data_IF_374132185016
#
_entry.id   IF_374132185016
#
_cell.length_a   1.000
_cell.length_b   1.000
_cell.length_c   1.000
_cell.angle_alpha   90.00
_cell.angle_beta   90.00
_cell.angle_gamma   90.00
#
_symmetry.space_group_name_H-M   'P 1'
#
loop_
_entity.id
_entity.type
_entity.pdbx_description
1 polymer ?
#
# COMPACT_ATOMS: atom_id res chain seq x y z
N UNK A 1 -13.99 -8.19 -27.94
CA UNK A 1 -13.29 -8.88 -27.07
C UNK A 1 -11.98 -7.84 -26.61
N UNK A 2 -12.32 -7.13 -25.84
CA UNK A 2 -11.46 -6.57 -25.00
C UNK A 2 -10.16 -7.35 -24.16
N UNK A 3 -9.27 -7.50 -24.53
CA UNK A 3 -8.16 -8.33 -23.93
C UNK A 3 -6.96 -7.40 -23.33
N UNK A 4 -6.83 -7.87 -21.48
CA UNK A 4 -6.29 -7.28 -20.43
C UNK A 4 -5.17 -7.86 -20.40
N UNK A 5 -4.40 -7.28 -20.40
CA UNK A 5 -2.56 -7.75 -20.54
C UNK A 5 -2.24 -7.53 -19.20
N UNK A 6 -1.60 -8.13 -18.21
CA UNK A 6 -0.47 -7.68 -17.19
C UNK A 6 0.82 -8.80 -17.76
N UNK A 7 1.74 -7.63 -17.93
CA UNK A 7 2.61 -7.48 -19.25
C UNK A 7 3.20 -9.07 -18.89
N UNK A 8 3.50 -9.38 -20.23
CA UNK A 8 4.98 -9.78 -20.95
C UNK A 8 4.91 -9.17 -22.61
N UNK A 9 5.27 -8.31 -22.60
CA UNK A 9 5.84 -7.37 -23.66
C UNK A 9 7.05 -8.85 -24.62
N UNK A 10 6.30 -9.16 -25.67
CA UNK A 10 7.46 -9.80 -26.41
C UNK A 10 8.04 -8.55 -27.43
N UNK A 11 9.18 -8.54 -27.91
CA UNK A 11 9.69 -7.65 -28.64
C UNK A 11 9.46 -5.99 -28.04
N UNK A 12 11.09 -5.28 -27.76
CA UNK A 12 11.11 -3.87 -27.95
C UNK A 12 11.47 -3.15 -29.46
N UNK A 13 10.19 -2.98 -29.90
CA UNK A 13 9.99 -1.93 -31.12
C UNK A 13 9.48 -0.45 -30.20
N UNK A 14 10.75 0.70 -30.32
CA UNK A 14 10.20 1.77 -29.34
C UNK A 14 9.23 2.27 -29.72
N UNK A 15 8.43 2.38 -29.32
CA UNK A 15 6.71 2.85 -29.58
C UNK A 15 7.04 3.96 -28.81
N UNK A 16 7.31 5.04 -29.46
CA UNK A 16 7.51 6.19 -28.64
C UNK A 16 5.88 7.46 -29.04
N UNK A 17 5.07 6.74 -28.16
CA UNK A 17 3.85 7.69 -28.81
C UNK A 17 3.80 8.80 -27.52
N UNK A 18 3.72 9.88 -28.11
CA UNK A 18 3.40 11.13 -27.47
C UNK A 18 1.66 10.88 -26.95
N UNK A 19 1.47 10.68 -25.59
CA UNK A 19 0.41 11.01 -25.11
C UNK A 19 0.28 12.28 -24.24
N UNK A 20 -0.73 13.07 -23.97
CA UNK A 20 -1.27 14.10 -23.00
C UNK A 20 -1.31 13.47 -22.01
N UNK A 21 -0.27 13.61 -21.20
CA UNK A 21 -0.33 13.01 -19.48
C UNK A 21 -1.00 14.38 -18.75
N UNK A 22 -2.25 14.61 -17.63
CA UNK A 22 -2.53 15.07 -16.57
C UNK A 22 -1.89 14.78 -15.43
N UNK A 23 -1.01 15.16 -14.90
CA UNK A 23 -1.14 14.82 -13.68
C UNK A 23 -1.85 15.55 -12.74
N UNK A 24 -1.91 14.71 -11.38
CA UNK A 24 -2.95 14.83 -10.18
C UNK A 24 -1.85 15.45 -8.99
N UNK A 25 -1.99 15.77 -8.20
CA UNK A 25 -1.26 16.29 -7.14
C UNK A 25 -2.41 15.70 -5.60
N UNK A 26 -2.30 14.85 -4.72
CA UNK A 26 -2.80 14.51 -3.61
C UNK A 26 -2.56 15.38 -2.93
N UNK A 27 -3.38 16.16 -1.83
CA UNK A 27 -3.63 17.18 -1.19
C UNK A 27 -3.72 17.02 0.51
N UNK A 28 -2.01 16.75 0.83
CA UNK A 28 -1.67 16.92 2.30
C UNK A 28 -2.77 16.93 3.26
N UNK A 29 -3.00 17.64 3.20
CA UNK A 29 -4.16 18.11 4.37
C UNK A 29 -5.45 18.15 4.52
N UNK A 30 -6.71 17.96 5.37
CA UNK A 30 -7.65 17.39 5.62
C UNK A 30 -8.65 18.61 5.43
N UNK A 31 -8.04 20.22 5.91
CA UNK A 31 -8.52 21.26 5.40
C UNK A 31 -7.94 21.70 3.90
N UNK A 32 -8.28 22.59 3.47
CA UNK A 32 -7.76 23.16 1.95
C UNK A 32 -6.61 23.91 1.96
N UNK A 33 -6.24 23.96 2.79
CA UNK A 33 -4.74 24.92 3.37
C UNK A 33 -3.74 24.10 2.87
N UNK A 34 -2.43 24.60 2.48
CA UNK A 34 -1.02 23.83 1.80
C UNK A 34 -0.22 23.09 3.74
N UNK A 35 -0.69 21.99 2.85
CA UNK A 35 1.08 21.35 4.26
C UNK A 35 1.67 22.24 4.35
N UNK A 36 2.36 23.03 6.04
CA UNK A 36 3.49 23.64 6.52
C UNK A 36 4.95 22.52 6.63
N UNK A 37 5.67 23.08 6.31
CA UNK A 37 7.06 22.21 6.69
C UNK A 37 6.97 21.69 8.07
N UNK A 38 7.29 20.72 8.57
CA UNK A 38 7.09 20.66 10.24
C UNK A 38 8.82 20.28 10.68
N UNK A 39 9.34 19.90 9.22
CA UNK A 39 10.89 20.44 9.52
C UNK A 39 11.63 20.31 8.24
N UNK A 40 12.71 21.52 8.36
CA UNK A 40 13.48 21.95 7.20
C UNK A 40 14.53 21.65 7.42
N UNK A 41 15.65 20.83 6.95
CA UNK A 41 16.93 20.73 7.16
C UNK A 41 18.35 21.30 5.74
N UNK A 42 19.57 21.70 6.05
CA UNK A 42 20.65 22.24 5.33
C UNK A 42 21.28 20.74 5.07
N UNK A 43 21.81 20.81 3.96
CA UNK A 43 22.86 19.91 3.41
C UNK A 43 23.51 18.96 4.88
N UNK A 44 23.95 20.15 5.66
CA UNK A 44 24.89 19.57 6.58
C UNK A 44 23.74 18.59 8.05
N UNK A 45 22.70 19.18 7.44
CA UNK A 45 21.47 18.29 8.37
C UNK A 45 20.88 19.56 9.86
N UNK A 46 21.50 20.96 9.98
CA UNK A 46 20.89 21.94 10.25
C UNK A 46 19.70 21.85 10.33
N UNK A 47 18.59 22.18 11.57
CA UNK A 47 17.11 22.89 10.96
C UNK A 47 17.24 24.41 10.59
N UNK A 48 16.74 24.58 9.93
CA UNK A 48 16.15 26.01 9.40
C UNK A 48 14.61 26.55 9.44
N UNK A 49 14.10 25.34 9.25
CA UNK A 49 11.87 25.44 9.91
C UNK A 49 11.72 24.33 10.60
N UNK A 50 10.92 24.72 11.45
CA UNK A 50 10.65 23.47 12.63
C UNK A 50 11.33 22.92 13.34
N UNK A 51 11.70 21.68 13.89
CA UNK A 51 12.25 20.67 14.56
C UNK A 51 12.49 19.51 14.57
N UNK A 52 13.25 18.77 14.97
CA UNK A 52 12.86 17.10 15.16
C UNK A 52 12.14 16.67 16.17
N UNK A 53 11.76 17.52 17.56
CA UNK A 53 10.54 16.73 18.49
C UNK A 53 9.15 17.62 17.44
N UNK A 54 9.00 17.73 16.98
CA UNK A 54 7.67 18.26 16.28
C UNK A 54 7.63 17.33 15.70
N UNK A 55 8.20 16.93 14.34
CA UNK A 55 8.46 15.83 13.98
C UNK A 55 7.72 14.23 14.19
N UNK A 56 8.74 14.42 15.37
CA UNK A 56 8.26 13.01 16.37
C UNK A 56 6.98 13.36 16.29
N UNK A 57 6.46 14.13 17.16
CA UNK A 57 5.01 14.70 17.62
C UNK A 57 3.90 14.30 16.58
N UNK A 58 4.50 14.45 15.52
CA UNK A 58 3.24 14.65 14.45
C UNK A 58 3.42 12.38 13.80
N UNK A 59 4.43 12.24 13.95
CA UNK A 59 4.68 10.64 13.59
C UNK A 59 3.79 10.09 14.91
N UNK A 60 3.88 10.57 16.09
CA UNK A 60 3.09 9.27 17.04
C UNK A 60 1.65 9.65 17.37
N UNK A 61 0.88 10.86 16.45
CA UNK A 61 -0.17 10.89 16.25
C UNK A 61 -0.82 10.30 14.91
N UNK A 62 0.37 9.76 13.99
CA UNK A 62 0.25 8.55 13.05
C UNK A 62 0.14 9.85 11.61
N UNK A 63 1.02 11.04 11.52
CA UNK A 63 0.86 11.12 10.38
C UNK A 63 1.72 11.06 9.35
N UNK A 64 1.34 10.65 7.80
CA UNK A 64 2.03 11.32 6.69
C UNK A 64 3.26 11.69 6.54
N UNK A 65 4.92 11.27 6.59
CA UNK A 65 5.61 12.08 6.38
C UNK A 65 6.14 11.81 4.74
N UNK A 66 6.45 12.81 3.99
CA UNK A 66 6.88 13.09 3.18
C UNK A 66 8.35 14.19 2.57
N UNK A 67 9.29 13.30 2.68
CA UNK A 67 10.71 13.72 2.46
C UNK A 67 10.87 14.06 1.29
N UNK A 68 11.21 15.73 1.13
CA UNK A 68 11.39 16.54 -0.24
C UNK A 68 12.79 16.88 -0.85
N UNK A 69 13.78 16.58 -1.41
CA UNK A 69 14.68 17.27 -1.79
C UNK A 69 14.41 18.71 -2.36
N UNK A 70 14.65 19.77 -1.64
CA UNK A 70 14.49 21.17 -2.11
C UNK A 70 15.40 21.97 -2.95
N UNK A 71 16.26 21.21 -3.40
CA UNK A 71 17.28 21.66 -4.43
C UNK A 71 17.43 21.29 -5.69
N UNK A 72 16.37 20.01 -6.35
CA UNK A 72 16.68 19.18 -7.51
C UNK A 72 15.01 19.56 -8.27
N UNK A 73 15.21 20.26 -9.20
CA UNK A 73 14.28 19.48 -10.58
C UNK A 73 14.35 18.39 -11.00
N UNK A 74 13.47 17.81 -10.94
CA UNK A 74 13.64 16.37 -11.52
C UNK A 74 13.15 15.96 -12.93
N UNK A 75 14.11 16.07 -14.07
CA UNK A 75 13.92 15.14 -15.34
C UNK A 75 13.71 13.60 -14.97
N UNK A 76 12.49 13.36 -15.59
CA UNK A 76 12.21 11.61 -15.66
C UNK A 76 12.69 11.43 -16.98
N UNK A 77 13.77 10.92 -17.35
CA UNK A 77 14.60 9.98 -18.79
C UNK A 77 14.57 8.83 -18.35
N UNK A 78 13.68 7.86 -19.22
CA UNK A 78 14.10 6.33 -19.07
C UNK A 78 15.42 6.18 -20.06
N UNK A 79 16.39 5.73 -18.82
CA UNK A 79 17.58 5.17 -19.28
C UNK A 79 17.26 3.91 -19.70
N UNK A 80 18.10 3.15 -20.63
CA UNK A 80 18.41 1.25 -21.42
C UNK A 80 18.75 0.62 -19.94
N UNK A 81 19.31 1.34 -18.97
CA UNK A 81 19.39 0.59 -17.50
C UNK A 81 18.01 0.71 -16.33
N UNK A 82 17.31 -0.47 -16.64
CA UNK A 82 16.02 -0.88 -15.94
C UNK A 82 16.63 -0.99 -14.43
N UNK A 83 16.16 -0.22 -13.49
CA UNK A 83 16.99 -0.82 -12.15
C UNK A 83 15.86 -0.24 -10.79
N UNK A 84 15.31 -1.13 -10.32
CA UNK A 84 14.53 -0.35 -8.54
C UNK A 84 15.18 -0.04 -7.94
N UNK A 85 15.03 1.39 -7.25
CA UNK A 85 15.39 2.14 -6.36
C UNK A 85 14.82 2.23 -5.00
N UNK A 86 15.65 2.12 -4.10
CA UNK A 86 14.58 1.77 -2.83
C UNK A 86 15.29 3.32 -2.17
N UNK A 87 15.14 4.23 -1.25
CA UNK A 87 15.38 5.28 -0.75
C UNK A 87 14.87 5.48 0.50
N UNK A 88 16.04 5.52 1.26
CA UNK A 88 15.91 5.77 2.62
C UNK A 88 16.35 7.87 2.86
N UNK A 89 15.47 8.21 3.31
CA UNK A 89 15.99 9.79 3.63
C UNK A 89 15.81 9.91 5.31
N UNK A 90 16.71 10.49 6.13
CA UNK A 90 17.12 10.61 7.47
C UNK A 90 16.74 12.07 7.88
N UNK A 91 16.07 12.49 9.28
CA UNK A 91 16.03 13.99 8.93
C UNK A 91 17.59 15.13 9.60
N UNK A 92 18.46 14.02 9.61
CA UNK A 92 19.98 14.55 9.57
C UNK A 92 20.36 15.06 8.07
N UNK A 93 19.57 15.24 7.05
CA UNK A 93 20.08 15.82 5.89
C UNK A 93 20.88 14.25 5.16
N UNK A 94 20.80 12.82 5.22
CA UNK A 94 21.84 11.97 4.65
C UNK A 94 20.28 11.42 4.28
N UNK A 95 20.46 10.75 2.60
CA UNK A 95 20.20 9.83 1.86
C UNK A 95 20.80 8.77 1.84
N UNK A 96 20.10 7.31 1.91
CA UNK A 96 20.83 6.45 1.06
C UNK A 96 19.73 5.66 0.04
N UNK A 97 20.82 5.45 -1.35
CA UNK A 97 20.09 4.70 -1.92
C UNK A 97 20.42 3.32 -2.48
N UNK A 98 19.53 2.54 -2.39
CA UNK A 98 20.03 1.16 -2.84
C UNK A 98 19.28 0.76 -4.18
N UNK A 99 20.09 -0.03 -5.24
CA UNK A 99 19.92 0.13 -6.30
C UNK A 99 19.75 -1.37 -6.71
N UNK A 100 18.76 -2.04 -7.26
CA UNK A 100 18.45 -3.73 -7.91
C UNK A 100 18.24 -3.49 -9.66
N UNK A 101 18.86 -4.44 -9.79
CA UNK A 101 18.17 -4.75 -11.24
C UNK A 101 16.94 -5.11 -11.52
N UNK A 102 16.02 -4.96 -12.33
CA UNK A 102 14.33 -5.19 -12.65
C UNK A 102 14.70 -6.92 -13.11
N UNK A 103 14.19 -7.86 -13.00
CA UNK A 103 14.35 -9.30 -13.32
C UNK A 103 14.83 -10.23 -12.45
N UNK A 104 16.50 -9.68 -13.00
CA UNK A 104 17.95 -10.32 -12.29
C UNK A 104 18.10 -10.11 -10.73
N UNK A 105 17.65 -8.86 -10.03
CA UNK A 105 17.50 -8.92 -9.03
C UNK A 105 18.69 -8.66 -8.32
N UNK A 106 19.80 -8.40 -9.19
CA UNK A 106 21.11 -8.17 -8.24
C UNK A 106 21.48 -7.10 -7.80
N UNK A 107 21.87 -6.81 -6.67
CA UNK A 107 22.32 -5.68 -6.19
C UNK A 107 23.55 -4.91 -7.29
N UNK A 108 22.82 -3.32 -7.41
CA UNK A 108 23.62 -2.33 -8.81
C UNK A 108 24.83 -1.42 -6.95
N UNK A 109 24.76 -1.45 -6.04
CA UNK A 109 25.52 -1.10 -5.25
C UNK A 109 24.64 0.38 -4.64
N UNK A 110 25.23 0.51 -3.55
CA UNK A 110 24.52 1.81 -2.77
C UNK A 110 25.46 3.21 -2.95
N UNK A 111 24.61 4.06 -3.04
CA UNK A 111 25.30 5.30 -2.84
C UNK A 111 24.44 6.58 -1.41
N UNK A 112 25.43 6.86 -0.57
CA UNK A 112 25.27 7.89 0.35
C UNK A 112 25.15 9.11 -0.16
N UNK A 113 24.59 10.53 0.66
CA UNK A 113 24.94 11.29 0.35
C UNK A 113 24.08 12.43 1.39
N UNK A 114 24.23 13.57 1.16
CA UNK A 114 23.87 14.61 2.08
C UNK A 114 22.99 15.67 1.29
N UNK A 115 22.01 16.30 1.61
CA UNK A 115 21.07 17.29 0.58
C UNK A 115 19.93 17.96 1.71
N UNK A 116 19.81 18.85 1.35
CA UNK A 116 18.64 19.85 2.13
C UNK A 116 17.18 19.06 1.64
N UNK A 117 16.43 19.18 3.24
CA UNK A 117 15.32 18.18 2.88
C UNK A 117 13.84 19.29 3.63
N UNK A 118 13.24 19.16 2.86
CA UNK A 118 11.71 19.57 3.47
C UNK A 118 10.65 18.45 3.79
N UNK A 119 10.29 18.37 5.20
CA UNK A 119 9.54 17.62 5.66
C UNK A 119 8.16 17.92 5.71
N UNK A 120 7.10 17.59 5.19
CA UNK A 120 5.55 17.92 4.83
C UNK A 120 5.16 16.64 6.19
N UNK A 121 4.24 17.49 6.61
CA UNK A 121 3.47 16.00 7.31
C UNK A 121 1.67 15.95 6.55
N UNK A 122 1.18 14.83 6.49
CA UNK A 122 -0.13 14.85 5.98
C UNK A 122 -0.45 14.46 7.75
N UNK A 123 -1.62 15.38 8.21
CA UNK A 123 -2.17 15.05 9.96
C UNK A 123 -3.43 14.48 9.66
N UNK A 124 -3.58 13.96 8.15
CA UNK A 124 -5.22 13.57 8.00
C UNK A 124 -5.30 12.14 8.75
N UNK A 125 -5.61 12.27 10.10
CA UNK A 125 -4.94 10.81 10.69
C UNK A 125 -5.20 10.55 12.23
N UNK A 126 -6.05 9.67 12.63
CA UNK A 126 -6.63 9.02 14.12
C UNK A 126 -6.48 8.68 14.75
N UNK A 127 -6.46 8.20 15.70
CA UNK A 127 -6.02 6.75 16.80
C UNK A 127 -7.50 6.23 16.21
N UNK A 128 -7.79 4.84 15.90
CA UNK A 128 -8.82 4.35 15.76
C UNK A 128 -9.30 3.06 16.90
N UNK A 129 -7.65 2.73 17.02
CA UNK A 129 -8.16 1.69 17.98
C UNK A 129 -6.41 0.99 18.80
N UNK A 130 -6.30 0.96 20.16
CA UNK A 130 -5.04 0.16 20.36
C UNK A 130 -4.94 -0.51 21.03
N UNK A 131 -4.67 -1.80 21.14
CA UNK A 131 -4.25 -2.90 21.82
C UNK A 131 -2.96 -3.54 22.20
N UNK A 132 -2.94 -4.07 23.59
CA UNK A 132 -1.50 -4.74 24.04
C UNK A 132 -1.28 -5.97 23.07
N UNK A 133 0.04 -6.17 23.92
CA UNK A 133 0.07 -7.67 23.66
C UNK A 133 -0.27 -9.44 23.35
N UNK A 134 -2.00 -8.94 23.82
CA UNK A 134 -2.69 -9.99 24.32
C UNK A 134 -3.85 -9.97 23.36
N UNK A 135 -3.98 -8.72 22.62
CA UNK A 135 -5.07 -8.06 21.83
C UNK A 135 -6.05 -7.86 22.62
N UNK A 136 -6.39 -7.24 23.71
CA UNK A 136 -6.94 -6.30 24.49
C UNK A 136 -6.87 -4.98 24.49
N UNK A 137 -7.82 -4.47 24.14
CA UNK A 137 -8.05 -2.66 23.89
C UNK A 137 -7.65 -2.16 25.07
N UNK A 138 -6.70 -1.03 24.57
CA UNK A 138 -6.17 0.06 25.00
C UNK A 138 -6.81 1.29 25.26
N UNK A 139 -7.16 1.29 23.88
CA UNK A 139 -7.93 2.66 23.34
C UNK A 139 -8.68 2.13 22.58
N UNK A 140 -10.25 3.72 22.12
CA UNK A 140 -10.68 2.56 20.21
C UNK A 140 -11.52 1.58 20.81
N UNK A 141 -11.62 1.15 19.76
CA UNK A 141 -12.47 -0.67 19.40
C UNK A 141 -11.97 -0.88 18.20
N UNK A 142 -12.45 -2.09 17.91
CA UNK A 142 -12.02 -2.81 16.59
C UNK A 142 -13.10 -2.53 15.97
N UNK A 143 -14.27 -2.33 16.59
CA UNK A 143 -15.70 -2.10 15.94
C UNK A 143 -15.56 -0.92 15.10
N UNK A 144 -15.27 0.05 15.73
CA UNK A 144 -14.94 1.53 15.04
C UNK A 144 -13.69 1.41 13.92
N UNK A 145 -12.69 0.67 14.34
CA UNK A 145 -11.74 0.19 13.20
C UNK A 145 -12.47 -0.13 11.74
N UNK A 146 -13.76 -1.69 12.33
CA UNK A 146 -13.65 -2.27 10.92
C UNK A 146 -14.89 -1.36 10.10
N UNK A 147 -15.06 -0.62 10.63
CA UNK A 147 -16.38 0.57 10.06
C UNK A 147 -15.94 1.25 9.17
N UNK A 148 -14.78 1.98 9.81
CA UNK A 148 -13.90 2.68 9.11
C UNK A 148 -12.83 2.53 7.86
N UNK A 149 -12.94 1.17 8.13
CA UNK A 149 -12.13 0.37 6.78
C UNK A 149 -13.22 0.21 5.73
N UNK A 150 -14.38 -0.27 6.43
CA UNK A 150 -15.66 -0.76 5.27
C UNK A 150 -16.13 0.39 4.84
N UNK A 151 -16.06 1.84 5.45
CA UNK A 151 -16.23 2.99 4.90
C UNK A 151 -14.86 3.69 3.34
N UNK A 152 -14.20 2.72 3.63
CA UNK A 152 -13.27 2.95 2.48
C UNK A 152 -11.90 3.72 2.83
N UNK A 153 -11.53 3.64 4.33
CA UNK A 153 -10.38 4.43 4.98
C UNK A 153 -9.51 3.55 4.85
N UNK A 154 -8.14 4.43 4.73
CA UNK A 154 -6.74 3.83 4.86
C UNK A 154 -6.63 3.66 6.49
N UNK A 155 -5.66 2.73 6.43
CA UNK A 155 -4.99 2.36 7.49
C UNK A 155 -3.65 2.62 8.12
N UNK A 156 -3.02 2.96 9.20
CA UNK A 156 -1.57 3.04 9.38
C UNK A 156 -1.55 1.83 11.19
N UNK A 157 -0.41 1.42 10.92
CA UNK A 157 0.19 0.92 12.41
C UNK A 157 0.89 1.60 12.76
N UNK A 158 1.26 1.99 13.91
CA UNK A 158 2.50 2.50 14.47
C UNK A 158 2.89 1.16 15.91
N UNK A 159 3.60 0.71 15.55
CA UNK A 159 4.34 -0.10 16.50
C UNK A 159 5.05 0.32 17.60
N UNK A 160 5.22 -0.38 18.94
CA UNK A 160 5.76 0.34 20.03
C UNK A 160 7.44 0.71 19.51
N UNK A 161 8.01 0.34 18.81
CA UNK A 161 9.43 0.34 18.74
C UNK A 161 9.10 2.14 18.14
N UNK A 162 8.34 2.99 17.44
CA UNK A 162 7.66 3.44 17.24
C UNK A 162 8.06 3.90 15.20
N UNK A 163 8.01 2.34 14.75
CA UNK A 163 7.53 2.39 13.25
C UNK A 163 6.36 2.54 12.86
N UNK A 164 6.43 3.41 11.85
CA UNK A 164 5.26 3.53 11.25
C UNK A 164 4.80 3.23 10.18
N UNK A 165 3.76 2.66 9.56
CA UNK A 165 3.75 2.10 8.24
C UNK A 165 2.08 1.95 7.46
N UNK A 166 2.03 1.92 6.49
CA UNK A 166 0.40 2.09 5.89
C UNK A 166 0.08 0.90 5.60
N UNK A 167 -0.84 0.00 6.00
CA UNK A 167 -0.99 -1.59 5.26
C UNK A 167 -1.31 -0.90 3.89
N UNK A 168 -0.58 -1.94 3.20
CA UNK A 168 -1.09 -2.69 1.85
C UNK A 168 -1.92 -3.06 1.27
N UNK A 169 -2.94 -4.25 2.35
CA UNK A 169 -4.17 -4.81 2.12
C UNK A 169 -4.77 -4.91 2.92
N UNK A 170 -6.11 -4.80 4.00
CA UNK A 170 -6.60 -5.25 5.40
C UNK A 170 -7.60 -6.20 4.56
N UNK A 171 -7.58 -7.03 5.84
CA UNK A 171 -8.82 -8.49 5.69
C UNK A 171 -9.44 -8.24 6.90
N UNK A 172 -10.52 -8.57 6.29
CA UNK A 172 -11.53 -8.62 7.74
C UNK A 172 -12.14 -9.98 8.27
N UNK A 173 -11.90 -10.48 9.15
CA UNK A 173 -12.29 -11.69 9.33
C UNK A 173 -12.85 -12.06 10.75
N UNK A 174 -14.38 -12.30 10.82
CA UNK A 174 -14.78 -12.51 12.43
C UNK A 174 -14.38 -11.41 12.94
N UNK A 175 -15.00 -10.69 12.86
CA UNK A 175 -14.87 -9.38 13.51
C UNK A 175 -13.67 -8.32 13.86
N UNK A 176 -11.94 -9.31 13.43
CA UNK A 176 -11.17 -8.76 13.13
C UNK A 176 -10.48 -8.45 12.00
N UNK A 177 -9.37 -7.46 11.87
CA UNK A 177 -8.95 -6.76 11.35
C UNK A 177 -7.35 -7.47 11.01
N UNK A 178 -6.69 -8.33 9.80
CA UNK A 178 -5.47 -8.51 9.63
C UNK A 178 -4.89 -7.31 8.59
N UNK A 179 -4.05 -6.41 8.78
CA UNK A 179 -3.08 -5.59 7.76
C UNK A 179 -1.63 -6.39 7.32
N UNK A 180 -1.78 -6.37 6.05
CA UNK A 180 -0.88 -6.98 5.39
C UNK A 180 -0.02 -5.91 4.69
N UNK A 181 1.15 -5.93 5.41
CA UNK A 181 2.26 -4.72 5.12
C UNK A 181 3.90 -5.26 4.32
N UNK A 182 4.14 -5.11 3.47
CA UNK A 182 4.32 -5.70 2.24
C UNK A 182 5.72 -4.31 1.50
N UNK A 183 5.50 -2.99 1.92
CA UNK A 183 6.67 -1.72 1.78
C UNK A 183 7.45 -1.76 2.51
N UNK A 184 7.74 -2.82 2.93
CA UNK A 184 9.04 -2.85 4.06
C UNK A 184 10.38 -3.62 3.36
N UNK A 185 11.97 -3.23 3.82
CA UNK A 185 12.80 -3.40 3.19
C UNK A 185 13.36 -3.51 4.78
N UNK A 186 14.50 -4.65 4.61
CA UNK A 186 15.56 -4.55 5.52
C UNK A 186 16.08 -3.14 5.61
N UNK A 187 16.59 -2.91 7.19
CA UNK A 187 17.38 -1.20 7.19
C UNK A 187 17.85 -1.13 8.74
N UNK A 188 18.73 -0.47 8.88
CA UNK A 188 19.26 -0.45 9.95
C UNK A 188 19.34 0.96 10.68
N UNK A 189 17.91 1.54 10.21
CA UNK A 189 17.20 2.73 11.35
C UNK A 189 17.41 4.00 9.85
N UNK A 190 18.85 4.01 9.64
CA UNK A 190 18.97 5.36 9.25
C UNK A 190 19.44 4.70 6.96
N UNK A 191 20.27 3.45 7.48
CA UNK A 191 20.88 2.88 5.74
C UNK A 191 20.13 1.66 5.75
N UNK A 192 20.13 0.98 4.20
CA UNK A 192 19.80 -0.16 4.22
C UNK A 192 20.65 -1.59 4.28
N UNK A 193 20.62 -2.52 5.04
CA UNK A 193 21.68 -3.41 4.89
C UNK A 193 21.94 -3.89 4.22
N UNK A 194 23.25 -3.95 3.50
CA UNK A 194 24.06 -4.67 2.77
C UNK A 194 23.14 -5.75 2.31
N UNK A 195 22.80 -6.79 2.63
CA UNK A 195 22.31 -7.92 2.51
C UNK A 195 20.43 -7.73 1.97
N UNK A 196 20.06 -6.21 1.83
CA UNK A 196 18.53 -6.48 2.13
C UNK A 196 17.50 -7.16 1.87
N UNK A 197 17.14 -7.29 2.49
CA UNK A 197 15.56 -8.00 2.16
C UNK A 197 14.32 -7.73 2.27
N UNK A 198 13.11 -8.16 1.33
CA UNK A 198 11.63 -7.81 2.14
C UNK A 198 11.38 -8.32 3.88
N UNK A 199 10.46 -7.64 4.46
CA UNK A 199 10.59 -7.92 5.88
C UNK A 199 9.04 -7.85 5.77
N UNK A 200 8.07 -8.89 5.36
CA UNK A 200 7.05 -8.29 5.05
C UNK A 200 5.68 -9.15 6.26
N UNK A 201 4.93 -8.68 6.75
CA UNK A 201 3.96 -8.75 8.02
C UNK A 201 2.62 -8.94 7.39
N UNK A 202 1.88 -9.73 8.45
CA UNK A 202 0.77 -10.18 8.59
C UNK A 202 0.40 -9.02 10.01
N UNK A 203 -0.11 -8.15 10.60
CA UNK A 203 -0.22 -7.63 11.42
C UNK A 203 -1.70 -7.98 12.18
N UNK A 204 -2.84 -8.49 12.83
CA UNK A 204 -3.75 -8.53 13.57
C UNK A 204 -4.24 -8.04 14.89
N UNK A 205 -5.21 -7.22 15.35
CA UNK A 205 -5.74 -6.36 16.13
C UNK A 205 -6.00 -7.82 17.21
N UNK A 206 -6.12 -8.94 17.21
CA UNK A 206 -5.69 -9.42 18.48
C UNK A 206 -4.40 -9.70 19.09
N UNK A 207 -3.21 -8.90 18.48
CA UNK A 207 -1.89 -8.84 19.22
C UNK A 207 -0.94 -9.58 17.98
N UNK A 208 -1.41 -10.05 17.37
CA UNK A 208 -0.49 -11.08 16.45
C UNK A 208 0.18 -10.92 15.51
N UNK A 209 1.58 -11.25 14.75
CA UNK A 209 2.26 -10.24 14.19
C UNK A 209 3.32 -11.62 13.93
N UNK A 210 2.60 -11.97 12.27
CA UNK A 210 3.42 -12.71 11.99
C UNK A 210 4.58 -11.86 10.66
N UNK A 211 5.74 -12.57 10.62
CA UNK A 211 6.96 -11.81 10.08
C UNK A 211 7.31 -13.15 8.96
N UNK A 212 7.39 -12.71 7.22
CA UNK A 212 8.34 -13.47 6.29
C UNK A 212 9.35 -12.56 6.24
N UNK A 213 10.86 -13.19 5.93
CA UNK A 213 11.79 -12.60 5.33
C UNK A 213 12.41 -13.32 3.83
N UNK A 214 12.53 -12.75 2.96
CA UNK A 214 12.81 -13.13 1.57
C UNK A 214 14.11 -12.12 1.13
N UNK A 215 14.74 -12.79 0.44
CA UNK A 215 16.11 -11.77 -0.06
C UNK A 215 15.43 -11.49 -1.60
N UNK A 216 15.97 -10.28 -1.62
CA UNK A 216 15.19 -8.94 -2.85
C UNK A 216 15.67 -10.08 -4.21
N UNK A 217 14.44 -10.41 -5.10
CA UNK A 217 14.69 -11.50 -6.15
C UNK A 217 15.19 -12.86 -5.54
N UNK A 218 14.98 -13.18 -4.83
CA UNK A 218 15.25 -14.54 -4.47
C UNK A 218 13.72 -14.89 -3.76
N UNK A 219 13.44 -16.69 -4.12
CA UNK A 219 12.28 -17.24 -3.66
C UNK A 219 13.05 -18.05 -2.33
N UNK A 220 14.01 -18.33 -1.90
CA UNK A 220 14.45 -18.74 -0.90
C UNK A 220 13.94 -18.02 0.87
N UNK A 221 13.15 -18.52 1.41
CA UNK A 221 13.25 -17.87 2.68
C UNK A 221 14.01 -17.59 3.71
N UNK A 222 13.88 -15.98 4.38
CA UNK A 222 15.15 -16.10 5.20
C UNK A 222 14.23 -16.72 6.65
N UNK A 223 13.26 -16.88 6.92
CA UNK A 223 12.22 -17.61 8.04
C UNK A 223 11.09 -17.34 8.43
N UNK A 224 10.86 -17.56 9.21
CA UNK A 224 9.59 -17.11 9.76
C UNK A 224 9.68 -16.76 11.12
N UNK A 225 9.00 -15.88 11.46
CA UNK A 225 8.69 -15.74 12.77
C UNK A 225 7.28 -15.09 13.56
N UNK A 226 6.85 -15.66 14.64
CA UNK A 226 5.53 -15.23 14.86
C UNK A 226 6.23 -14.39 16.41
N UNK A 227 5.14 -13.62 16.77
CA UNK A 227 5.22 -12.67 18.12
C UNK A 227 4.09 -12.07 18.37
N UNK A 228 3.78 -11.20 19.61
CA UNK A 228 2.73 -10.77 19.73
C UNK A 228 3.37 -9.29 20.09
N UNK A 229 2.06 -8.29 19.89
CA UNK A 229 2.71 -6.83 20.26
C UNK A 229 1.59 -6.04 20.54
N UNK A 230 1.91 -4.91 21.48
CA UNK A 230 1.21 -3.67 21.19
C UNK A 230 1.23 -2.79 19.85
N UNK A 231 0.23 -2.52 19.07
CA UNK A 231 0.24 -1.75 17.79
C UNK A 231 -0.74 -0.66 17.67
N UNK A 232 -0.96 0.13 17.55
CA UNK A 232 -1.58 1.40 17.60
C UNK A 232 -2.17 1.85 16.19
N UNK A 233 -3.84 1.63 15.72
CA UNK A 233 -4.30 1.34 14.27
C UNK A 233 -4.91 3.19 14.44
N UNK A 234 -4.39 3.65 13.07
CA UNK A 234 -4.92 5.00 12.74
C UNK A 234 -5.55 5.05 11.41
N UNK A 235 -6.64 5.68 11.46
CA UNK A 235 -7.47 6.06 10.51
C UNK A 235 -7.35 7.30 9.64
N UNK A 236 -7.59 7.42 8.37
CA UNK A 236 -7.61 8.35 7.40
C UNK A 236 -8.99 8.82 8.06
N UNK A 237 -8.55 10.19 8.56
CA UNK A 237 -9.74 11.48 8.48
C UNK A 237 -10.56 11.89 7.59
N UNK A 238 -9.73 11.62 5.90
CA UNK A 238 -10.63 12.38 4.53
C UNK A 238 -11.92 11.61 4.73
N UNK A 239 -12.87 12.53 4.18
CA UNK A 239 -14.12 11.71 3.58
C UNK A 239 -14.20 10.67 2.47
N UNK A 240 -14.07 9.37 2.87
CA UNK A 240 -15.20 8.54 1.66
C UNK A 240 -16.05 8.64 0.94
N UNK A 241 -16.20 8.52 -0.01
CA UNK A 241 -17.49 8.42 -0.44
C UNK A 241 -17.62 6.94 -1.22
N UNK A 242 -18.68 6.40 -0.84
CA UNK A 242 -19.10 5.27 -1.49
C UNK A 242 -19.87 5.61 -2.61
N UNK A 243 -19.62 5.39 -3.66
CA UNK A 243 -20.04 5.83 -5.30
C UNK A 243 -21.05 4.92 -5.65
N UNK A 244 -20.35 3.82 -5.52
CA UNK A 244 -20.90 2.38 -6.51
C UNK A 244 -20.72 1.06 -5.41
N UNK A 245 -21.76 0.12 -6.35
CA UNK A 245 -21.34 -1.61 -5.21
C UNK A 245 -21.84 -1.83 -6.76
N UNK A 246 -21.83 -3.15 -6.60
CA UNK A 246 -21.56 -4.62 -7.68
C UNK A 246 -22.36 -5.58 -6.94
N UNK A 247 -22.93 -6.57 -7.52
CA UNK A 247 -23.14 -7.58 -6.62
C UNK A 247 -21.66 -9.02 -7.37
N UNK A 248 -21.94 -10.05 -7.49
CA UNK A 248 -20.78 -10.92 -7.91
C UNK A 248 -21.71 -11.62 -9.36
N UNK A 249 -22.79 -10.78 -9.78
CA UNK A 249 -23.30 -11.02 -11.29
C UNK A 249 -22.98 -10.13 -11.85
N UNK A 250 -22.24 -8.76 -11.55
CA UNK A 250 -22.32 -7.42 -11.95
C UNK A 250 -23.35 -6.69 -11.78
N UNK A 251 -24.32 -6.80 -11.19
CA UNK A 251 -25.65 -5.89 -11.13
C UNK A 251 -25.61 -5.29 -10.09
N UNK A 252 -26.32 -3.66 -10.57
CA UNK A 252 -25.37 -2.40 -9.47
C UNK A 252 -26.57 -2.94 -8.21
N UNK A 253 -25.95 -2.90 -6.94
CA UNK A 253 -26.52 -2.81 -6.09
C UNK A 253 -26.47 -1.34 -5.32
N UNK A 254 -26.07 -0.27 -5.90
CA UNK A 254 -25.65 0.92 -4.68
C UNK A 254 -25.00 1.57 -5.72
N UNK A 255 -25.79 3.15 -6.20
CA UNK A 255 -25.07 3.87 -6.68
C UNK A 255 -24.54 4.10 -8.25
N UNK A 256 -24.06 4.82 -8.78
CA UNK A 256 -24.07 4.38 -10.22
C UNK A 256 -22.30 4.66 -10.49
N UNK A 257 -22.13 3.84 -12.14
CA UNK A 257 -20.67 3.87 -12.14
C UNK A 257 -20.38 5.02 -13.08
N UNK A 258 -21.54 5.81 -13.44
CA UNK A 258 -21.39 7.31 -13.80
C UNK A 258 -20.84 8.28 -12.68
N UNK A 259 -21.11 7.90 -12.11
CA UNK A 259 -20.54 8.94 -10.80
C UNK A 259 -18.62 8.65 -10.69
N UNK A 260 -19.06 7.40 -10.43
CA UNK A 260 -17.81 6.85 -10.40
C UNK A 260 -16.52 6.91 -10.89
N UNK A 261 -16.94 6.86 -12.72
CA UNK A 261 -15.82 7.40 -13.87
C UNK A 261 -15.79 8.83 -13.87
N UNK A 262 -16.66 9.45 -13.25
CA UNK A 262 -16.74 10.99 -13.02
C UNK A 262 -15.79 11.32 -12.18
N UNK A 263 -15.58 10.26 -10.90
CA UNK A 263 -14.82 10.92 -10.00
C UNK A 263 -13.40 10.05 -10.09
N UNK A 264 -13.39 9.50 -11.21
CA UNK A 264 -11.92 8.84 -11.27
C UNK A 264 -11.19 10.01 -12.32
N UNK A 265 -11.98 10.33 -13.24
CA UNK A 265 -11.74 11.33 -14.20
C UNK A 265 -10.78 12.78 -13.61
N UNK A 266 -11.74 13.10 -12.24
CA UNK A 266 -11.66 13.82 -11.93
C UNK A 266 -10.09 14.06 -10.82
N UNK A 267 -9.69 13.29 -11.38
CA UNK A 267 -8.15 12.50 -10.06
C UNK A 267 -8.50 11.87 -9.03
N UNK A 268 -9.70 11.40 -8.34
CA UNK A 268 -9.63 11.12 -6.86
C UNK A 268 -9.28 9.72 -6.64
N UNK A 269 -8.85 9.85 -5.52
CA UNK A 269 -8.36 8.02 -5.01
C UNK A 269 -9.36 6.99 -5.14
N UNK A 270 -8.81 5.88 -5.55
CA UNK A 270 -9.89 4.88 -5.61
C UNK A 270 -9.71 3.71 -4.53
N UNK A 271 -10.78 3.65 -3.65
CA UNK A 271 -10.63 1.99 -3.19
C UNK A 271 -11.15 1.05 -3.02
N UNK A 272 -11.70 -0.42 -3.44
CA UNK A 272 -12.62 -0.88 -3.21
C UNK A 272 -12.55 -1.84 -1.93
N UNK A 273 -13.71 -2.62 -1.37
CA UNK A 273 -13.99 -4.02 -0.84
C UNK A 273 -13.74 -5.14 -1.68
N UNK A 274 -13.46 -6.29 -1.76
CA UNK A 274 -13.68 -7.86 -2.36
C UNK A 274 -14.24 -8.41 -1.47
N UNK A 275 -15.92 -8.87 -1.49
CA UNK A 275 -16.56 -10.20 -0.62
C UNK A 275 -16.73 -11.30 -1.50
N UNK A 276 -15.91 -12.20 -1.86
CA UNK A 276 -15.63 -13.46 -2.29
C UNK A 276 -16.95 -14.55 -2.24
N UNK A 277 -17.80 -14.56 -3.35
CA UNK A 277 -19.07 -15.27 -3.50
C UNK A 277 -18.84 -16.72 -3.06
N UNK A 278 -17.69 -17.02 -2.96
CA UNK A 278 -17.00 -18.72 -2.50
C UNK A 278 -16.83 -19.11 -0.87
N UNK A 279 -17.23 -17.77 -0.48
CA UNK A 279 -17.31 -17.97 0.99
C UNK A 279 -17.92 -16.78 1.88
N UNK A 280 -19.05 -16.99 2.12
CA UNK A 280 -20.44 -16.66 2.13
C UNK A 280 -20.58 -16.12 3.75
N UNK A 281 -20.38 -17.36 4.76
CA UNK A 281 -20.26 -17.54 5.68
C UNK A 281 -19.02 -16.68 7.02
N UNK A 282 -17.93 -16.72 5.92
CA UNK A 282 -16.70 -16.87 6.47
C UNK A 282 -16.33 -15.06 6.77
N UNK A 283 -17.50 -14.16 6.90
CA UNK A 283 -17.09 -12.92 7.07
C UNK A 283 -15.85 -12.29 6.56
N UNK A 284 -15.11 -12.24 5.48
CA UNK A 284 -14.12 -12.12 4.78
C UNK A 284 -14.22 -11.33 3.78
N UNK A 285 -13.59 -10.39 4.34
CA UNK A 285 -13.65 -8.61 3.29
C UNK A 285 -12.12 -8.37 3.18
N UNK A 286 -11.74 -8.62 1.99
CA UNK A 286 -10.37 -7.74 1.54
C UNK A 286 -10.70 -6.47 1.06
N UNK A 287 -10.24 -5.36 1.82
CA UNK A 287 -9.86 -3.97 1.14
C UNK A 287 -9.00 -3.21 0.80
N UNK A 288 -8.60 -3.04 -0.41
CA UNK A 288 -7.97 -2.62 -1.77
C UNK A 288 -7.56 -1.23 -1.62
N UNK A 289 -6.61 -0.81 -2.51
CA UNK A 289 -6.17 0.28 -2.99
C UNK A 289 -6.26 -0.16 -4.47
N UNK A 290 -6.37 0.76 -5.65
CA UNK A 290 -6.91 0.59 -6.80
C UNK A 290 -5.25 1.27 -6.77
N UNK A 291 -4.16 0.41 -7.40
CA UNK A 291 -2.54 1.27 -7.80
C UNK A 291 -2.88 1.37 -9.15
N UNK A 292 -3.50 1.14 -10.01
CA UNK A 292 -3.98 1.04 -11.24
C UNK A 292 -5.36 1.39 -11.53
N UNK A 293 -5.81 1.81 -12.42
CA UNK A 293 -7.22 2.58 -12.85
C UNK A 293 -7.32 2.78 -14.47
N UNK A 294 -8.30 1.64 -15.12
CA UNK A 294 -8.41 1.62 -16.19
C UNK A 294 -10.53 1.73 -16.44
N UNK A 295 -10.49 2.57 -17.46
CA UNK A 295 -11.91 3.13 -17.69
C UNK A 295 -12.02 2.63 -19.20
N UNK A 296 -12.47 1.68 -19.75
CA UNK A 296 -13.02 0.71 -20.51
C UNK A 296 -13.08 1.71 -22.10
N UNK A 297 -13.02 1.54 -23.30
CA UNK A 297 -13.30 2.22 -24.09
C UNK A 297 -14.75 2.64 -24.43
N UNK A 298 -15.90 1.84 -23.96
CA UNK A 298 -17.31 2.79 -24.43
C UNK A 298 -17.71 3.73 -22.70
N UNK A 299 -16.61 3.46 -21.97
CA UNK A 299 -16.79 4.39 -20.93
C UNK A 299 -18.10 3.71 -19.38
N UNK A 300 -18.13 2.30 -20.02
CA UNK A 300 -19.42 1.60 -19.00
C UNK A 300 -18.76 0.33 -17.96
N UNK A 301 -17.58 0.38 -18.02
CA UNK A 301 -16.96 -0.54 -16.73
C UNK A 301 -15.91 0.18 -16.56
N UNK A 302 -15.28 0.20 -15.23
CA UNK A 302 -13.98 0.38 -14.59
C UNK A 302 -13.84 -1.06 -14.20
N UNK A 303 -12.16 -1.21 -14.41
CA UNK A 303 -11.16 -1.74 -14.04
C UNK A 303 -10.15 -1.67 -13.06
N UNK A 304 -10.04 -1.91 -11.78
CA UNK A 304 -9.12 -1.65 -11.09
C UNK A 304 -7.88 -2.50 -10.52
N UNK A 305 -6.80 -2.36 -10.90
CA UNK A 305 -5.22 -3.06 -10.49
C UNK A 305 -4.78 -3.02 -8.95
N UNK A 306 -4.68 -4.12 -8.40
CA UNK A 306 -4.23 -4.15 -7.10
C UNK A 306 -3.15 -5.31 -7.08
N UNK A 307 -1.72 -4.81 -6.88
CA UNK A 307 -0.69 -5.36 -6.97
C UNK A 307 0.84 -5.43 -5.89
N UNK A 308 -0.55 -5.24 -4.59
CA UNK A 308 0.41 -5.21 -3.48
C UNK A 308 -0.30 -6.13 -2.57
N UNK A 309 -0.24 -7.59 -2.67
CA UNK A 309 -0.75 -8.68 -1.98
C UNK A 309 -0.04 -9.97 -2.34
N UNK A 310 0.05 -10.40 -1.59
CA UNK A 310 1.09 -11.81 -1.13
C UNK A 310 -0.36 -12.92 -0.51
N UNK A 311 -0.24 -14.20 -0.92
CA UNK A 311 -1.44 -14.64 -0.62
C UNK A 311 -1.22 -15.35 0.59
N UNK A 312 -2.14 -15.87 1.66
CA UNK A 312 -2.51 -15.99 2.56
C UNK A 312 -3.32 -17.41 3.05
N UNK A 313 -2.95 -18.17 4.33
CA UNK A 313 -4.03 -19.09 4.56
C UNK A 313 -5.02 -18.51 5.48
N UNK A 314 -5.88 -19.06 5.91
CA UNK A 314 -7.04 -19.19 7.03
C UNK A 314 -7.51 -19.95 8.04
N UNK A 315 -6.31 -20.73 8.06
CA UNK A 315 -6.31 -22.01 8.90
C UNK A 315 -6.53 -21.57 10.30
N UNK A 316 -6.62 -20.45 10.75
CA UNK A 316 -6.77 -19.92 12.31
C UNK A 316 -8.75 -19.27 11.87
N UNK A 317 -8.90 -18.98 13.23
CA UNK A 317 -10.57 -18.63 13.22
C UNK A 317 -10.74 -16.94 13.18
N UNK A 318 -9.43 -16.07 12.90
CA UNK A 318 -9.48 -14.38 13.49
C UNK A 318 -8.47 -14.03 12.40
N UNK A 319 -7.32 -14.41 12.37
CA UNK A 319 -6.70 -13.97 11.81
C UNK A 319 -6.18 -14.51 10.17
N UNK A 320 -5.55 -14.08 9.44
CA UNK A 320 -4.63 -15.05 8.39
C UNK A 320 -3.12 -15.00 8.79
N UNK A 321 -2.59 -15.79 7.60
CA UNK A 321 -1.66 -16.58 7.95
C UNK A 321 -0.47 -16.46 6.78
N UNK A 322 0.50 -16.03 6.12
CA UNK A 322 1.78 -15.93 4.89
C UNK A 322 1.62 -17.65 4.82
N UNK A 323 1.31 -18.33 3.78
CA UNK A 323 0.95 -19.65 3.39
C UNK A 323 2.68 -20.04 2.98
N UNK A 324 3.31 -21.43 2.88
CA UNK A 324 4.63 -21.92 3.30
C UNK A 324 5.28 -21.38 2.15
N UNK A 325 4.33 -21.29 1.42
CA UNK A 325 5.27 -21.04 -0.39
C UNK A 325 4.20 -19.77 -0.75
N UNK A 326 5.18 -18.37 -0.22
CA UNK A 326 4.66 -16.93 -1.13
C UNK A 326 4.12 -17.03 -2.29
N UNK A 327 3.26 -16.43 -2.95
CA UNK A 327 3.15 -15.91 -4.35
C UNK A 327 2.37 -14.46 -3.94
N UNK A 328 2.81 -13.60 -4.82
CA UNK A 328 2.39 -12.69 -5.36
C UNK A 328 0.72 -12.60 -6.15
N UNK A 329 -0.06 -12.32 -5.64
CA UNK A 329 -1.58 -11.95 -6.03
C UNK A 329 -1.81 -10.58 -6.92
N UNK A 330 -1.79 -10.42 -8.13
CA UNK A 330 -1.86 -9.35 -8.79
C UNK A 330 -3.20 -9.50 -9.09
N UNK A 331 -4.28 -8.85 -8.93
CA UNK A 331 -5.31 -8.89 -8.78
C UNK A 331 -6.16 -8.10 -10.27
N UNK A 332 -6.92 -8.15 -10.96
CA UNK A 332 -7.75 -6.93 -11.60
C UNK A 332 -9.32 -6.91 -10.71
N UNK A 333 -9.93 -6.05 -10.46
CA UNK A 333 -11.55 -5.70 -10.03
C UNK A 333 -12.15 -5.21 -10.73
N UNK A 334 -13.18 -5.76 -11.35
CA UNK A 334 -14.21 -4.87 -12.46
C UNK A 334 -15.97 -4.50 -11.64
N UNK A 335 -16.10 -3.56 -12.24
CA UNK A 335 -17.35 -2.75 -11.69
C UNK A 335 -18.67 -3.98 -12.28
N UNK A 336 -17.76 -4.99 -13.37
CA UNK A 336 -19.24 -6.02 -13.72
C UNK A 336 -18.93 -7.23 -12.87
N UNK A 337 -18.58 -7.26 -11.88
CA UNK A 337 -18.26 -8.19 -10.51
C UNK A 337 -17.38 -9.50 -11.01
N UNK A 338 -16.51 -9.07 -11.93
CA UNK A 338 -15.19 -9.97 -12.47
C UNK A 338 -14.05 -9.57 -11.38
N UNK A 339 -13.34 -10.86 -10.74
CA UNK A 339 -11.88 -10.95 -10.02
C UNK A 339 -11.31 -11.53 -10.99
N UNK A 340 -10.51 -11.06 -11.49
CA UNK A 340 -9.11 -11.64 -12.29
C UNK A 340 -7.63 -11.75 -11.58
N UNK A 341 -7.59 -12.93 -10.99
CA UNK A 341 -6.55 -12.84 -10.52
C UNK A 341 -5.15 -13.92 -10.79
N UNK A 342 -3.85 -13.21 -10.90
CA UNK A 342 -2.90 -13.18 -11.38
C UNK A 342 -1.63 -13.99 -10.64
N UNK A 343 -0.89 -15.08 -10.60
CA UNK A 343 -0.17 -15.81 -9.37
C UNK A 343 0.54 -15.80 -9.66
N UNK A 344 2.28 -15.46 -8.78
CA UNK A 344 3.36 -15.51 -9.25
C UNK A 344 4.52 -15.67 -8.09
N UNK A 345 4.86 -16.78 -8.45
CA UNK A 345 5.83 -17.25 -6.70
C UNK A 345 6.98 -16.38 -6.53
N UNK A 346 7.28 -15.82 -5.35
CA UNK A 346 7.93 -14.83 -4.54
C UNK A 346 9.43 -14.61 -5.05
N UNK A 347 9.63 -13.76 -5.78
CA UNK A 347 11.36 -13.82 -5.89
C UNK A 347 11.54 -14.68 -7.29
N UNK A 348 11.04 -15.11 -7.76
CA UNK A 348 10.51 -16.01 -9.18
C UNK A 348 10.19 -15.59 -9.95
N UNK A 349 10.15 -15.17 -11.39
CA UNK A 349 9.24 -14.59 -12.33
C UNK A 349 8.32 -15.50 -12.89
N UNK A 350 8.24 -16.80 -12.47
CA UNK A 350 7.52 -18.08 -12.59
C UNK A 350 6.16 -17.91 -12.14
N UNK A 351 5.21 -18.43 -12.97
CA UNK A 351 3.71 -18.23 -13.13
C UNK A 351 2.99 -19.16 -11.98
N UNK A 352 2.41 -19.19 -10.96
CA UNK A 352 1.73 -19.96 -10.48
C UNK A 352 0.25 -20.49 -10.67
N UNK A 353 -0.37 -20.02 -11.93
CA UNK A 353 -1.63 -19.95 -12.44
C UNK A 353 -2.27 -18.78 -12.83
N UNK A 354 -3.52 -19.05 -13.05
CA UNK A 354 -4.53 -17.52 -13.44
C UNK A 354 -5.92 -18.46 -12.80
N UNK A 355 -6.72 -17.13 -11.89
CA UNK A 355 -7.76 -17.51 -12.07
C UNK A 355 -8.88 -16.66 -12.29
N UNK A 356 -10.40 -16.74 -12.72
CA UNK A 356 -11.26 -15.89 -12.80
C UNK A 356 -12.19 -16.04 -11.53
N UNK A 357 -12.68 -15.29 -10.74
CA UNK A 357 -13.82 -15.20 -10.22
C UNK A 357 -15.04 -14.62 -10.09
N UNK A 358 -15.67 -14.17 -9.40
CA UNK A 358 -17.03 -13.36 -8.71
C UNK A 358 -16.94 -12.85 -7.77
N UNK A 359 -17.54 -11.74 -7.16
CA UNK A 359 -17.13 -11.26 -5.65
C UNK A 359 -18.40 -10.31 -6.26
N UNK A 360 -18.55 -10.02 -5.26
CA UNK A 360 -19.30 -8.35 -4.59
C UNK A 360 -18.60 -7.83 -4.24
N UNK A 361 -18.73 -6.44 -4.60
CA UNK A 361 -17.08 -5.00 -4.55
C UNK A 361 -18.08 -3.79 -4.43
N UNK A 362 -17.89 -3.26 -3.36
CA UNK A 362 -17.84 -1.82 -2.66
C UNK A 362 -16.73 -0.56 -3.58
N UNK A 363 -17.41 0.44 -4.10
CA UNK A 363 -16.30 1.59 -4.78
C UNK A 363 -16.25 2.58 -3.81
N UNK A 364 -14.92 3.31 -3.30
CA UNK A 364 -14.90 4.41 -2.56
C UNK A 364 -14.27 5.20 -3.24
N UNK A 365 -14.69 6.50 -3.24
CA UNK A 365 -13.35 8.00 -3.72
C UNK A 365 -13.13 9.14 -2.51
N UNK A 366 -12.27 8.92 -2.67
CA UNK A 366 -11.26 10.65 -1.74
C UNK A 366 -11.14 11.38 -2.80
#
# INVERSE_FOLDING_TARGET
MSRWYVGVHLSPSESRAKYNVKWFVRHLSCDSTPAKPVLCTTESGFPYCGNVNNLITVISHGAEIHGVDAKRSYSVEFTNLHYNKKTSFVSDGSRDISRWSIGEHKDRGHTTDKLPMIWLADTCWSLAYEHNEHGQSIDGSVDYLRSAILSGKRVRLLYHSGYLIEADELIIRNGHVTAQVLGHVSNSGKTFHSDAYWYWENVATTGDVETIRYDIGSHTSRGKTNYRQRIKWFIDTRPWKHVFSNSASGQTIHGSKITLIRDIKAGKMVRFTVKYASYPQSHHVSVLNADNININNDEKDVGAQHIRSINYSKDGPFNVSFTSNPYWNFLIASTAGKIDESKWTVGIHETQGHETSKAEIDWFVS
#
